data_IF_558639727612
#
_entry.id   IF_558639727612
#
_cell.length_a   1.000
_cell.length_b   1.000
_cell.length_c   1.000
_cell.angle_alpha   90.00
_cell.angle_beta   90.00
_cell.angle_gamma   90.00
#
_symmetry.space_group_name_H-M   'P 1'
#
loop_
_entity.id
_entity.type
_entity.pdbx_description
1 polymer ?
#
# COMPACT_ATOMS: atom_id res chain seq x y z
N UNK A 1 -22.22 -30.42 -39.42
CA UNK A 1 -22.60 -29.88 -38.12
C UNK A 1 -21.22 -30.07 -36.91
N UNK A 2 -21.04 -31.49 -37.24
CA UNK A 2 -19.74 -32.47 -36.76
C UNK A 2 -18.78 -31.49 -36.80
N UNK A 3 -18.52 -30.74 -38.33
CA UNK A 3 -16.73 -30.07 -38.48
C UNK A 3 -16.62 -29.05 -37.67
N UNK A 4 -18.04 -28.25 -37.16
CA UNK A 4 -17.58 -27.10 -36.27
C UNK A 4 -18.25 -27.67 -35.05
N UNK A 5 -18.43 -28.78 -34.40
CA UNK A 5 -17.91 -29.14 -33.23
C UNK A 5 -16.70 -29.64 -32.92
N UNK A 6 -16.37 -29.97 -33.52
CA UNK A 6 -14.76 -30.24 -33.63
C UNK A 6 -13.91 -29.35 -33.67
N UNK A 7 -14.18 -28.72 -34.40
CA UNK A 7 -12.97 -27.14 -34.50
C UNK A 7 -13.46 -26.59 -33.06
N UNK A 8 -14.56 -26.72 -32.33
CA UNK A 8 -14.95 -25.82 -31.10
C UNK A 8 -14.09 -26.56 -29.96
N UNK A 9 -14.15 -27.93 -30.27
CA UNK A 9 -13.68 -29.03 -28.91
C UNK A 9 -11.91 -28.49 -28.86
N UNK A 10 -11.28 -28.60 -30.47
CA UNK A 10 -9.88 -28.31 -30.70
C UNK A 10 -9.86 -26.73 -30.03
N UNK A 11 -10.13 -25.57 -30.31
CA UNK A 11 -9.90 -24.04 -29.79
C UNK A 11 -10.63 -24.22 -28.08
N UNK A 12 -11.29 -25.11 -27.69
CA UNK A 12 -11.77 -25.38 -26.09
C UNK A 12 -10.55 -25.90 -25.34
N UNK A 13 -9.54 -27.06 -26.08
CA UNK A 13 -8.32 -28.06 -25.87
C UNK A 13 -7.55 -26.49 -25.57
N UNK A 14 -6.95 -25.73 -26.53
CA UNK A 14 -5.77 -25.17 -27.24
C UNK A 14 -6.05 -23.72 -25.79
N UNK A 15 -7.47 -22.99 -25.51
CA UNK A 15 -7.81 -22.79 -24.83
C UNK A 15 -7.05 -23.01 -23.15
N UNK A 16 -7.84 -24.37 -22.38
CA UNK A 16 -7.52 -24.88 -21.69
C UNK A 16 -5.94 -25.20 -21.42
N UNK A 17 -5.17 -25.32 -22.39
CA UNK A 17 -3.52 -25.68 -22.11
C UNK A 17 -2.62 -24.00 -22.01
N UNK A 18 -3.53 -23.11 -22.74
CA UNK A 18 -2.91 -21.81 -22.48
C UNK A 18 -3.22 -21.58 -20.71
N UNK A 19 -4.65 -21.92 -20.25
CA UNK A 19 -4.55 -21.67 -19.05
C UNK A 19 -3.89 -22.28 -17.75
N UNK A 20 -3.69 -23.22 -18.19
CA UNK A 20 -2.95 -24.81 -17.40
C UNK A 20 -1.17 -23.99 -17.98
N UNK A 21 -0.56 -23.41 -18.45
CA UNK A 21 0.57 -23.09 -18.77
C UNK A 21 0.52 -21.86 -18.22
N UNK A 22 -0.38 -20.72 -18.23
CA UNK A 22 -0.34 -19.30 -17.48
C UNK A 22 -0.45 -19.52 -15.91
N UNK A 23 -1.10 -20.33 -15.52
CA UNK A 23 -1.76 -21.00 -13.89
C UNK A 23 -0.18 -21.35 -13.58
N UNK A 24 0.73 -22.67 -14.37
CA UNK A 24 1.98 -22.90 -14.02
C UNK A 24 2.93 -21.78 -13.60
N UNK A 25 3.18 -21.04 -14.53
CA UNK A 25 4.00 -20.12 -14.56
C UNK A 25 3.94 -19.24 -13.84
N UNK A 26 2.57 -18.27 -13.38
CA UNK A 26 2.11 -17.83 -12.05
C UNK A 26 2.30 -18.53 -11.14
N UNK A 27 2.00 -19.72 -11.04
CA UNK A 27 2.09 -20.64 -9.34
C UNK A 27 3.60 -20.61 -8.92
N UNK A 28 4.31 -20.54 -10.56
CA UNK A 28 5.86 -21.19 -10.45
C UNK A 28 6.42 -19.73 -9.78
N UNK A 29 6.55 -18.73 -10.59
CA UNK A 29 6.96 -17.40 -10.16
C UNK A 29 6.51 -17.04 -8.69
N UNK A 30 4.85 -17.55 -8.47
CA UNK A 30 4.53 -16.17 -7.01
C UNK A 30 4.75 -17.23 -5.81
N UNK A 31 5.00 -18.59 -5.66
CA UNK A 31 5.30 -19.38 -5.10
C UNK A 31 7.10 -19.31 -4.20
N UNK A 32 7.95 -18.61 -4.49
CA UNK A 32 8.89 -18.08 -3.44
C UNK A 32 8.45 -16.99 -2.60
N UNK A 33 7.37 -15.81 -3.43
CA UNK A 33 7.11 -15.02 -2.79
C UNK A 33 5.63 -15.64 -1.77
N UNK A 34 5.13 -16.32 -1.84
CA UNK A 34 4.03 -16.79 -1.07
C UNK A 34 4.35 -17.13 0.16
N UNK A 35 5.45 -18.01 0.13
CA UNK A 35 6.27 -18.74 0.85
C UNK A 35 6.93 -17.93 2.03
N UNK A 36 7.63 -17.00 1.45
CA UNK A 36 8.00 -16.05 2.40
C UNK A 36 6.74 -14.62 3.09
N UNK A 37 6.00 -14.71 2.41
CA UNK A 37 4.50 -14.14 2.78
C UNK A 37 3.63 -15.07 4.18
N UNK A 38 3.62 -16.12 3.73
CA UNK A 38 3.34 -17.24 4.86
C UNK A 38 4.10 -17.78 5.84
N UNK A 39 5.83 -17.14 6.01
CA UNK A 39 6.34 -17.37 6.59
C UNK A 39 6.39 -16.18 8.04
N UNK A 40 6.02 -14.71 7.31
CA UNK A 40 5.40 -13.61 8.26
C UNK A 40 4.46 -14.12 8.77
N UNK A 41 3.12 -13.87 8.35
CA UNK A 41 2.29 -14.52 8.57
C UNK A 41 2.17 -15.36 9.83
N UNK A 42 2.90 -16.58 10.12
CA UNK A 42 2.89 -17.70 11.11
C UNK A 42 3.79 -16.92 11.96
N UNK A 43 4.23 -15.90 11.86
CA UNK A 43 5.52 -15.33 12.95
C UNK A 43 4.79 -14.37 13.59
N UNK A 44 3.63 -14.06 13.04
CA UNK A 44 2.77 -12.97 13.63
C UNK A 44 1.89 -13.45 15.09
N UNK A 45 1.96 -13.29 16.19
CA UNK A 45 1.24 -14.01 17.17
C UNK A 45 -0.50 -13.41 16.94
N UNK A 46 -1.09 -13.86 16.14
CA UNK A 46 -2.26 -13.85 16.45
C UNK A 46 -3.20 -13.74 17.70
N UNK A 47 -2.66 -14.30 19.03
CA UNK A 47 -3.34 -14.21 20.28
C UNK A 47 -3.42 -13.11 20.84
N UNK A 48 -2.34 -11.80 20.50
CA UNK A 48 -1.90 -10.72 20.75
C UNK A 48 -3.24 -9.78 20.65
N UNK A 49 -3.75 -9.19 21.91
CA UNK A 49 -5.21 -8.66 21.89
C UNK A 49 -5.39 -7.32 21.32
N UNK A 50 -4.75 -6.68 21.17
CA UNK A 50 -4.13 -5.58 19.95
C UNK A 50 -4.17 -5.61 18.64
N UNK A 51 -3.67 -6.66 18.31
CA UNK A 51 -3.73 -7.28 16.97
C UNK A 51 -5.49 -7.47 16.25
N UNK A 52 -6.22 -8.57 17.69
CA UNK A 52 -7.36 -8.90 17.48
C UNK A 52 -8.43 -7.92 17.33
N UNK A 53 -7.88 -6.18 18.36
CA UNK A 53 -8.56 -5.34 18.13
C UNK A 53 -8.41 -4.40 16.69
N UNK A 54 -7.27 -4.48 16.25
CA UNK A 54 -6.88 -4.25 14.93
C UNK A 54 -7.43 -4.52 13.55
N UNK A 55 -8.16 -5.84 14.07
CA UNK A 55 -8.61 -6.61 13.13
C UNK A 55 -10.17 -6.73 13.26
N UNK A 56 -10.63 -6.22 14.52
CA UNK A 56 -11.89 -5.64 14.36
C UNK A 56 -12.16 -4.65 14.22
N UNK A 57 -11.54 -3.55 14.42
CA UNK A 57 -11.46 -2.17 13.48
C UNK A 57 -11.65 -2.25 11.93
N UNK A 58 -11.21 -3.19 11.41
CA UNK A 58 -11.45 -3.03 9.93
C UNK A 58 -12.29 -4.34 9.57
N UNK A 59 -13.11 -4.87 10.48
CA UNK A 59 -14.51 -5.32 10.00
C UNK A 59 -15.22 -4.77 10.15
N UNK A 60 -15.57 -3.66 11.24
CA UNK A 60 -16.21 -2.96 11.78
C UNK A 60 -16.20 -1.46 10.45
N UNK A 61 -15.26 -1.18 10.09
CA UNK A 61 -14.97 -0.33 9.14
C UNK A 61 -15.84 -0.70 7.53
N UNK A 62 -15.32 -1.98 7.13
CA UNK A 62 -16.06 -2.60 6.59
C UNK A 62 -17.98 -2.61 6.26
N UNK A 63 -18.38 -3.20 7.85
CA UNK A 63 -19.93 -3.19 7.91
C UNK A 63 -20.24 -1.52 7.76
N UNK A 64 -19.65 -0.88 8.39
CA UNK A 64 -19.69 0.67 8.51
C UNK A 64 -19.93 1.23 7.01
N UNK A 65 -18.72 0.98 6.03
CA UNK A 65 -18.67 1.04 4.54
C UNK A 65 -20.11 0.67 3.88
N UNK A 66 -20.52 -0.91 4.27
CA UNK A 66 -21.68 -1.39 3.67
C UNK A 66 -22.73 -0.87 3.97
N UNK A 67 -22.78 -0.06 5.47
CA UNK A 67 -24.62 0.14 5.66
C UNK A 67 -24.59 1.63 5.44
N UNK A 68 -23.65 2.51 5.01
CA UNK A 68 -23.40 3.70 5.15
C UNK A 68 -23.35 4.21 3.53
N UNK A 69 -23.70 3.11 2.67
CA UNK A 69 -23.80 2.78 1.14
C UNK A 69 -25.37 3.55 0.74
N UNK A 70 -26.03 4.10 1.11
CA UNK A 70 -27.01 5.09 1.05
C UNK A 70 -26.95 6.29 0.94
N UNK A 71 -25.44 6.62 2.38
CA UNK A 71 -25.30 8.22 2.65
C UNK A 71 -23.60 8.81 1.91
N UNK A 72 -23.46 9.10 0.76
CA UNK A 72 -22.26 9.48 -0.21
C UNK A 72 -21.46 10.35 0.56
N UNK A 73 -22.11 11.51 1.23
CA UNK A 73 -21.21 12.37 2.26
C UNK A 73 -20.25 11.47 3.27
N UNK A 74 -21.23 10.79 3.74
CA UNK A 74 -20.22 9.98 4.61
C UNK A 74 -19.12 8.99 4.33
N UNK A 75 -19.11 8.05 3.15
CA UNK A 75 -18.68 7.42 2.25
C UNK A 75 -17.48 8.43 1.31
N UNK A 76 -17.63 9.55 1.31
CA UNK A 76 -16.72 10.40 0.90
C UNK A 76 -15.32 10.95 2.21
N UNK A 77 -16.22 11.09 3.15
CA UNK A 77 -15.75 10.83 4.17
C UNK A 77 -14.82 9.97 5.28
N UNK A 78 -15.38 8.77 4.89
CA UNK A 78 -14.70 7.44 5.04
C UNK A 78 -13.08 7.28 4.37
N UNK A 79 -13.61 7.37 2.75
CA UNK A 79 -12.80 7.10 1.97
C UNK A 79 -10.83 8.19 2.22
N UNK A 80 -11.74 9.30 3.10
CA UNK A 80 -10.71 10.53 2.79
C UNK A 80 -9.84 10.62 4.20
N UNK A 81 -10.38 9.66 5.36
CA UNK A 81 -9.88 9.41 6.42
C UNK A 81 -9.49 7.85 5.87
N UNK A 82 -9.19 7.07 5.46
CA UNK A 82 -8.48 5.52 4.89
C UNK A 82 -7.31 5.99 4.50
N UNK A 83 -7.43 6.78 3.01
CA UNK A 83 -6.25 7.28 2.60
C UNK A 83 -5.44 8.32 3.95
N UNK A 84 -5.81 8.87 4.05
CA UNK A 84 -5.02 9.68 5.37
C UNK A 84 -4.34 8.64 6.45
N UNK A 85 -5.42 7.48 6.69
CA UNK A 85 -4.60 6.63 7.57
C UNK A 85 -3.55 5.64 6.41
N UNK A 86 -3.74 5.54 5.75
CA UNK A 86 -2.44 5.22 4.96
C UNK A 86 -1.61 5.77 4.70
N UNK A 87 -1.81 7.49 4.52
CA UNK A 87 -0.36 8.27 4.51
C UNK A 87 0.39 8.16 5.72
N UNK A 88 -0.21 8.30 6.77
CA UNK A 88 0.15 8.16 8.25
C UNK A 88 0.80 7.11 8.21
N UNK A 89 0.79 5.55 8.00
CA UNK A 89 1.13 4.49 8.65
C UNK A 89 2.92 4.27 8.73
N UNK A 90 3.84 4.80 7.89
CA UNK A 90 5.22 5.22 7.81
C UNK A 90 5.33 6.16 9.54
N UNK A 91 4.63 6.81 9.91
CA UNK A 91 4.74 7.85 11.17
C UNK A 91 4.26 6.97 12.36
N UNK A 92 3.15 6.44 12.05
CA UNK A 92 2.22 5.47 12.96
C UNK A 92 3.74 3.81 13.42
N UNK A 93 4.78 3.65 12.35
CA UNK A 93 5.05 2.62 12.48
C UNK A 93 6.47 2.92 13.09
N UNK A 94 6.76 3.62 13.33
CA UNK A 94 8.02 4.94 13.85
C UNK A 94 7.22 4.80 15.45
N UNK A 95 6.42 5.24 15.11
CA UNK A 95 6.12 5.88 16.69
C UNK A 95 5.73 4.09 18.00
N UNK A 96 5.04 3.09 17.08
CA UNK A 96 4.92 1.84 17.65
C UNK A 96 6.27 0.99 17.78
N UNK A 97 6.83 1.32 16.76
CA UNK A 97 8.25 0.59 17.34
C UNK A 97 8.99 1.42 18.20
N UNK A 98 8.99 2.31 18.97
CA UNK A 98 9.61 2.82 19.54
C UNK A 98 8.81 2.72 21.27
N UNK A 99 7.67 2.10 20.96
CA UNK A 99 6.66 2.34 22.30
C UNK A 99 5.60 0.38 22.27
N UNK A 100 6.69 -0.08 21.84
CA UNK A 100 6.23 -1.30 21.49
C UNK A 100 6.00 -2.20 22.84
N UNK A 101 6.56 -1.95 23.65
CA UNK A 101 7.06 -2.31 25.00
C UNK A 101 5.35 -2.61 25.88
N UNK A 102 4.82 -1.11 25.72
CA UNK A 102 3.44 -0.95 26.26
C UNK A 102 2.10 -1.72 25.82
N UNK A 103 2.54 -1.86 24.47
CA UNK A 103 1.25 -2.82 24.38
C UNK A 103 1.33 -4.27 23.30
N UNK A 104 2.58 -4.45 23.13
CA UNK A 104 2.76 -6.05 22.56
C UNK A 104 4.27 -6.83 23.16
N UNK A 105 3.57 -7.81 23.21
CA UNK A 105 4.79 -8.73 23.98
C UNK A 105 6.59 -8.78 22.91
N UNK A 106 6.31 -8.65 21.96
CA UNK A 106 7.72 -8.56 21.37
C UNK A 106 7.36 -7.11 20.03
N UNK A 107 9.01 -6.91 19.32
CA UNK A 107 8.82 -5.93 18.64
C UNK A 107 8.28 -6.59 16.97
N UNK A 108 7.56 -6.18 16.57
CA UNK A 108 6.67 -6.68 15.42
C UNK A 108 7.00 -5.43 13.61
N UNK A 109 7.42 -4.35 14.81
CA UNK A 109 7.53 -2.81 13.57
C UNK A 109 8.94 -2.87 13.20
N UNK A 110 8.86 -3.23 11.77
CA UNK A 110 10.33 -3.32 11.33
C UNK A 110 10.68 -1.67 10.53
N UNK A 111 11.77 -1.11 10.50
CA UNK A 111 12.21 -0.05 9.99
C UNK A 111 11.88 0.15 8.73
N UNK A 112 11.54 -1.13 7.98
CA UNK A 112 10.86 -0.48 6.41
C UNK A 112 9.06 -0.74 6.42
N UNK A 113 8.40 -0.52 7.63
CA UNK A 113 7.30 -0.41 7.75
C UNK A 113 6.79 -1.63 7.16
N UNK A 114 6.91 -3.07 6.74
CA UNK A 114 6.25 -4.02 6.06
C UNK A 114 4.96 -4.73 6.43
N UNK A 115 5.60 -4.76 7.87
CA UNK A 115 4.35 -5.37 9.19
C UNK A 115 3.00 -4.48 9.10
N UNK A 116 3.42 -2.82 9.35
CA UNK A 116 2.44 -1.89 9.44
C UNK A 116 1.66 -2.17 8.08
N UNK A 117 2.25 -1.84 7.06
CA UNK A 117 1.64 -1.92 5.76
C UNK A 117 1.11 -2.91 5.08
N UNK A 118 1.19 -4.19 5.69
CA UNK A 118 -0.15 -5.76 5.34
C UNK A 118 -1.03 -5.28 6.38
N UNK A 119 -0.79 -4.96 7.61
CA UNK A 119 -2.15 -5.58 8.45
C UNK A 119 -3.04 -4.18 8.26
N UNK A 120 -2.04 -3.17 8.33
CA UNK A 120 -2.78 -1.46 8.24
C UNK A 120 -3.18 -1.08 7.44
N UNK A 121 -2.04 -0.87 6.18
CA UNK A 121 -2.71 -0.23 4.81
C UNK A 121 -3.03 -0.91 3.93
N UNK A 122 -2.87 -2.48 3.63
CA UNK A 122 -3.33 -3.38 2.97
C UNK A 122 -4.80 -3.35 3.37
N UNK A 123 -5.64 -3.89 4.18
CA UNK A 123 -6.92 -3.96 4.31
C UNK A 123 -7.68 -2.60 4.29
N UNK A 124 -7.19 -1.69 4.54
CA UNK A 124 -8.08 0.10 4.24
C UNK A 124 -7.76 0.25 3.08
N UNK A 125 -6.33 0.38 2.05
CA UNK A 125 -6.98 -0.48 0.82
C UNK A 125 -7.50 -0.68 0.14
N UNK A 126 -8.19 -2.24 0.43
CA UNK A 126 -9.17 -2.79 -0.20
C UNK A 126 -10.56 -1.95 0.16
N UNK A 127 -10.82 -1.48 1.50
CA UNK A 127 -12.18 -1.00 1.74
C UNK A 127 -11.75 0.19 0.97
N UNK A 128 -11.02 0.72 0.86
CA UNK A 128 -11.16 1.98 -0.30
C UNK A 128 -11.29 1.80 -1.21
N UNK A 129 -10.78 0.58 -2.08
CA UNK A 129 -11.23 0.27 -3.06
C UNK A 129 -12.84 -0.38 -3.56
N UNK A 130 -13.49 -1.09 -2.00
CA UNK A 130 -15.01 -1.27 -2.41
C UNK A 130 -15.89 0.12 -2.07
N UNK A 131 -15.36 1.24 -1.39
CA UNK A 131 -15.62 2.36 -1.74
C UNK A 131 -15.67 3.10 -2.78
N UNK A 132 -15.01 3.03 -3.42
CA UNK A 132 -14.68 3.66 -4.92
C UNK A 132 -15.51 2.61 -5.53
N UNK A 133 -15.34 1.46 -5.73
CA UNK A 133 -16.94 1.19 -6.67
C UNK A 133 -18.09 1.18 -6.56
N UNK A 134 -18.38 1.12 -4.80
CA UNK A 134 -19.85 1.19 -4.75
C UNK A 134 -20.01 3.19 -4.96
N UNK A 135 -19.05 3.90 -5.03
CA UNK A 135 -19.48 5.39 -5.32
C UNK A 135 -19.34 5.37 -6.88
N UNK A 136 -18.25 5.09 -7.88
CA UNK A 136 -18.70 4.46 -9.15
C UNK A 136 -19.88 4.36 -9.97
N UNK A 137 -20.10 3.19 -8.99
CA UNK A 137 -21.60 2.70 -9.74
C UNK A 137 -22.82 3.36 -9.13
N UNK A 138 -22.83 4.41 -8.81
CA UNK A 138 -23.72 5.53 -7.47
C UNK A 138 -23.61 6.73 -8.05
N UNK A 139 -22.68 7.25 -9.48
CA UNK A 139 -22.44 8.66 -10.09
C UNK A 139 -22.24 8.84 -11.12
N UNK A 140 -22.35 7.19 -12.44
CA UNK A 140 -22.22 7.68 -13.36
C UNK A 140 -23.40 8.85 -14.12
N UNK A 141 -23.95 9.39 -13.40
CA UNK A 141 -24.73 10.59 -13.80
C UNK A 141 -24.09 11.56 -13.09
N UNK A 142 -23.45 11.73 -11.75
CA UNK A 142 -22.88 13.11 -11.26
C UNK A 142 -22.12 13.89 -11.47
N UNK A 143 -21.11 13.46 -13.12
CA UNK A 143 -19.66 13.31 -13.09
C UNK A 143 -19.31 14.88 -13.35
N UNK A 144 -20.41 15.79 -13.28
CA UNK A 144 -20.06 16.89 -13.90
C UNK A 144 -19.74 18.27 -12.68
N UNK A 145 -20.54 18.16 -11.68
CA UNK A 145 -20.42 19.09 -10.77
C UNK A 145 -19.73 19.18 -9.08
N UNK A 146 -19.15 17.93 -9.10
CA UNK A 146 -18.87 17.54 -7.81
C UNK A 146 -17.01 17.73 -8.27
N UNK A 147 -16.82 17.56 -9.60
CA UNK A 147 -15.50 17.50 -9.99
C UNK A 147 -15.12 18.86 -9.69
N UNK A 148 -15.22 19.99 -9.82
CA UNK A 148 -14.34 21.43 -8.98
C UNK A 148 -14.13 20.79 -7.32
N UNK A 149 -14.69 20.53 -6.50
CA UNK A 149 -14.45 20.91 -5.17
C UNK A 149 -13.20 19.37 -5.26
N UNK A 150 -13.66 18.58 -5.79
CA UNK A 150 -12.59 17.11 -5.69
C UNK A 150 -11.03 17.44 -6.36
N UNK A 151 -11.23 18.47 -7.21
CA UNK A 151 -9.93 18.87 -7.89
C UNK A 151 -9.16 19.75 -7.21
N UNK A 152 -9.91 20.49 -6.42
CA UNK A 152 -9.11 21.63 -5.30
C UNK A 152 -8.14 20.76 -4.75
N UNK A 153 -8.97 19.72 -3.66
CA UNK A 153 -8.77 18.71 -2.70
C UNK A 153 -7.45 18.03 -3.54
N UNK A 154 -7.61 17.56 -4.33
CA UNK A 154 -6.68 16.68 -5.13
C UNK A 154 -5.49 17.41 -5.95
N UNK A 155 -5.50 18.81 -6.07
CA UNK A 155 -4.80 19.64 -6.63
C UNK A 155 -3.74 19.93 -5.09
N UNK A 156 -3.93 19.90 -4.28
CA UNK A 156 -4.00 20.61 -3.24
C UNK A 156 -3.05 19.49 -2.02
N UNK A 157 -3.53 18.02 -2.67
CA UNK A 157 -2.57 17.30 -2.13
C UNK A 157 -1.67 16.29 -3.15
N UNK A 158 -1.77 16.89 -4.36
CA UNK A 158 -0.52 16.48 -5.39
C UNK A 158 0.39 17.63 -5.34
N UNK A 159 0.46 18.78 -4.99
CA UNK A 159 1.18 19.83 -4.61
C UNK A 159 1.49 19.42 -3.59
N UNK A 160 1.58 18.94 -2.27
CA UNK A 160 1.97 18.88 -0.74
C UNK A 160 3.23 17.19 -1.62
N UNK A 161 2.50 16.47 -2.30
CA UNK A 161 3.24 15.30 -2.58
C UNK A 161 4.34 15.72 -2.94
N UNK A 162 4.29 16.33 -4.23
CA UNK A 162 5.36 17.44 -5.15
C UNK A 162 6.01 18.07 -4.26
N UNK A 163 5.18 18.76 -3.25
CA UNK A 163 7.08 19.78 -2.33
C UNK A 163 7.41 18.66 -1.64
N UNK A 164 6.87 17.18 -0.88
CA UNK A 164 7.72 15.87 -0.52
C UNK A 164 8.71 15.37 -1.24
N UNK A 165 8.36 15.40 -2.39
CA UNK A 165 9.32 14.68 -3.18
C UNK A 165 10.39 15.39 -3.63
N UNK A 166 10.20 16.83 -4.15
CA UNK A 166 11.30 18.01 -4.25
C UNK A 166 12.22 18.24 -3.29
N UNK A 167 11.69 18.03 -1.82
CA UNK A 167 12.07 18.57 -0.54
C UNK A 167 13.21 17.03 -0.29
N UNK A 168 12.79 16.09 -0.59
CA UNK A 168 13.49 14.85 -0.41
C UNK A 168 14.87 14.59 -1.42
N UNK A 169 14.31 14.89 -2.53
CA UNK A 169 15.40 14.89 -3.88
C UNK A 169 16.50 15.79 -3.45
N UNK A 170 16.28 17.16 -3.12
CA UNK A 170 16.93 18.66 -2.78
C UNK A 170 17.86 17.82 -1.78
N UNK A 171 17.47 17.39 -0.26
CA UNK A 171 17.81 16.66 0.67
C UNK A 171 19.02 15.95 0.13
N UNK A 172 18.89 14.97 -0.93
CA UNK A 172 19.45 13.41 -1.43
C UNK A 172 20.26 14.40 -2.03
N UNK A 173 20.22 15.11 -2.63
CA UNK A 173 21.53 16.16 -3.38
C UNK A 173 22.59 16.91 -2.53
N UNK A 174 22.11 17.38 -1.49
CA UNK A 174 23.07 18.34 -0.41
C UNK A 174 23.64 17.20 0.47
N UNK A 175 23.33 15.96 0.81
CA UNK A 175 23.94 15.07 1.37
C UNK A 175 25.21 14.27 0.64
N UNK A 176 25.33 14.10 -0.52
CA UNK A 176 25.83 13.82 -1.39
C UNK A 176 27.22 15.27 -2.42
N UNK A 177 26.43 16.29 -2.06
CA UNK A 177 27.07 17.38 -2.32
C UNK A 177 28.29 17.84 -1.34
N UNK A 178 27.94 17.58 0.30
CA UNK A 178 28.46 17.52 1.22
C UNK A 178 29.35 16.65 1.76
N UNK A 179 28.88 14.78 1.46
CA UNK A 179 29.77 13.92 1.51
C UNK A 179 31.30 13.99 0.61
N UNK A 180 30.77 15.01 -0.64
CA UNK A 180 31.99 14.93 -1.77
C UNK A 180 33.03 15.97 -1.74
N UNK A 181 32.29 16.61 -0.70
CA UNK A 181 33.40 18.10 -0.18
C UNK A 181 33.81 17.80 1.19
N UNK A 182 33.52 16.96 1.57
CA UNK A 182 34.29 16.09 3.12
C UNK A 182 35.45 15.23 2.39
N UNK A 183 35.27 14.15 1.61
CA UNK A 183 36.34 13.55 0.72
C UNK A 183 37.33 14.57 0.61
N UNK A 184 36.89 15.63 -0.25
CA UNK A 184 37.80 16.59 -0.65
C UNK A 184 38.74 17.40 0.29
N UNK A 185 38.35 17.69 1.64
CA UNK A 185 38.76 18.31 2.35
C UNK A 185 40.15 16.95 3.24
N UNK A 186 39.23 16.02 3.74
CA UNK A 186 40.45 14.94 4.00
C UNK A 186 41.23 14.40 2.82
N UNK A 187 41.17 14.59 1.91
CA UNK A 187 42.73 14.85 0.76
C UNK A 187 43.15 15.28 0.93
N UNK A 188 42.98 16.56 1.11
CA UNK A 188 43.75 17.45 1.62
C UNK A 188 44.81 17.39 2.57
N UNK A 189 44.24 17.25 3.89
CA UNK A 189 44.72 16.87 5.15
C UNK A 189 45.65 15.82 4.72
N UNK A 190 45.57 14.68 4.33
CA UNK A 190 46.57 13.74 4.11
C UNK A 190 47.39 14.12 3.66
N UNK A 191 47.42 14.65 2.38
CA UNK A 191 48.53 15.06 1.53
C UNK A 191 49.72 16.03 2.37
N UNK A 192 49.26 17.19 3.52
CA UNK A 192 50.04 17.80 3.90
C UNK A 192 50.64 17.18 5.12
N UNK A 193 50.07 15.65 5.43
CA UNK A 193 50.79 15.40 6.54
C UNK A 193 51.98 14.16 5.87
N UNK A 194 52.49 14.13 4.50
CA UNK A 194 53.37 13.72 3.60
C UNK A 194 54.36 14.53 3.38
N UNK A 195 54.42 16.04 3.09
CA UNK A 195 55.06 17.01 3.26
C UNK A 195 55.69 17.35 4.25
#
# INVERSE_FOLDING_TARGET
MDDLRSALDQHMDQMADLVQKLSSELRSGLRPAYDNFIGFFHAIDWREPWLMGLLGFHFLLLIVTIISRKHTNFQMFLFLLALSGVYFAERLNKVLSENWRTFASQNYFDPHGLFLSVLWSGPLLVIAMIILVSLCTRNLIFFHFWSLLCFIFCQVCCLFLILQVNTLLSLCYLIVKWKRAELRHRARVSHKKED
#
